data_IF_396924498611
#
_entry.id   IF_396924498611
#
_cell.length_a   1.000
_cell.length_b   1.000
_cell.length_c   1.000
_cell.angle_alpha   90.00
_cell.angle_beta   90.00
_cell.angle_gamma   90.00
#
_symmetry.space_group_name_H-M   'P 1'
#
loop_
_entity.id
_entity.type
_entity.pdbx_description
1 polymer ?
#
# COMPACT_ATOMS: atom_id res chain seq x y z
N UNK A 1 11.62 11.70 -21.94
CA UNK A 1 11.82 11.71 -20.84
C UNK A 1 11.92 10.14 -20.43
N UNK A 2 12.51 8.90 -19.86
CA UNK A 2 12.50 7.69 -19.53
C UNK A 2 10.65 7.38 -18.29
N UNK A 3 9.89 6.70 -18.79
CA UNK A 3 9.04 7.24 -18.06
C UNK A 3 9.15 6.24 -16.53
N UNK A 4 10.05 5.91 -16.03
CA UNK A 4 10.31 5.53 -14.44
C UNK A 4 10.59 7.16 -13.58
N UNK A 5 11.33 7.81 -14.61
CA UNK A 5 11.81 9.75 -14.19
C UNK A 5 10.32 10.44 -14.12
N UNK A 6 9.19 9.92 -15.16
CA UNK A 6 8.52 10.46 -15.20
C UNK A 6 7.13 10.01 -14.16
N UNK A 7 7.04 9.11 -13.51
CA UNK A 7 6.67 8.83 -12.16
C UNK A 7 6.82 9.02 -11.08
N UNK A 8 8.35 8.82 -11.17
CA UNK A 8 8.52 9.26 -9.68
C UNK A 8 8.59 10.70 -9.53
N UNK A 9 9.16 11.42 -10.85
CA UNK A 9 9.06 13.38 -10.82
C UNK A 9 7.21 13.14 -10.19
N UNK A 10 6.34 12.66 -10.81
CA UNK A 10 4.73 13.32 -10.91
C UNK A 10 4.41 12.82 -9.25
N UNK A 11 5.15 11.67 -8.93
CA UNK A 11 4.49 10.87 -7.81
C UNK A 11 5.41 11.12 -6.62
N UNK A 12 6.30 11.99 -6.72
CA UNK A 12 7.72 12.45 -5.22
C UNK A 12 6.78 13.04 -4.04
N UNK A 13 6.05 14.18 -4.44
CA UNK A 13 5.82 14.91 -3.25
C UNK A 13 4.48 14.35 -2.78
N UNK A 14 3.51 13.19 -3.21
CA UNK A 14 3.10 12.18 -2.44
C UNK A 14 3.58 11.60 -1.30
N UNK A 15 4.28 10.73 -2.37
CA UNK A 15 5.38 9.84 -1.76
C UNK A 15 5.71 10.11 0.21
N UNK A 16 6.45 11.93 -0.56
CA UNK A 16 6.63 12.32 1.24
C UNK A 16 5.80 12.35 2.20
N UNK A 17 4.79 13.20 1.81
CA UNK A 17 3.45 13.49 2.25
C UNK A 17 3.24 11.82 3.49
N UNK A 18 2.99 11.07 2.63
CA UNK A 18 2.64 9.83 2.87
C UNK A 18 3.58 9.05 4.17
N UNK A 19 5.19 9.25 3.72
CA UNK A 19 5.81 9.25 4.65
C UNK A 19 6.05 10.34 5.93
N UNK A 20 5.52 11.25 6.01
CA UNK A 20 4.64 12.08 6.94
C UNK A 20 3.58 11.90 8.06
N UNK A 21 2.82 11.07 6.90
CA UNK A 21 1.46 10.09 7.76
C UNK A 21 1.65 9.75 9.36
N UNK A 22 1.22 10.20 9.90
CA UNK A 22 1.14 10.08 11.73
C UNK A 22 1.62 8.66 11.62
N UNK A 23 0.31 7.62 10.89
CA UNK A 23 0.89 6.19 11.05
C UNK A 23 1.57 5.49 10.91
N UNK A 24 2.86 5.93 9.94
CA UNK A 24 4.04 5.50 9.26
C UNK A 24 4.42 6.15 9.84
N UNK A 25 5.06 7.54 10.31
CA UNK A 25 6.27 8.30 11.19
C UNK A 25 6.06 7.65 12.59
N UNK A 26 5.13 7.35 13.18
CA UNK A 26 4.83 6.42 14.25
C UNK A 26 5.46 5.21 14.32
N UNK A 27 5.46 4.81 13.50
CA UNK A 27 5.79 2.77 12.79
C UNK A 27 7.55 3.04 12.56
N UNK A 28 8.02 4.28 12.18
CA UNK A 28 9.44 4.84 11.65
C UNK A 28 10.14 5.18 12.81
N UNK A 29 9.40 6.22 14.20
CA UNK A 29 10.18 6.71 14.93
C UNK A 29 9.66 5.40 16.12
N UNK A 30 9.21 4.08 16.13
CA UNK A 30 8.78 3.12 17.38
C UNK A 30 8.13 3.59 18.03
N UNK A 31 7.75 4.34 18.09
CA UNK A 31 6.44 4.86 18.92
C UNK A 31 4.94 4.95 18.95
N UNK A 32 4.99 3.82 17.46
CA UNK A 32 3.69 3.36 17.67
C UNK A 32 3.16 2.56 18.73
N UNK A 33 1.78 2.62 19.28
CA UNK A 33 1.03 1.56 20.36
C UNK A 33 0.38 1.13 19.32
N UNK A 34 -0.47 -0.15 20.21
CA UNK A 34 -1.52 -1.50 20.16
C UNK A 34 -2.26 -0.89 19.29
N UNK A 35 -3.32 0.35 19.63
CA UNK A 35 -4.35 0.65 19.35
C UNK A 35 -4.16 1.20 17.98
N UNK A 36 -3.26 2.51 18.34
CA UNK A 36 -2.85 3.20 16.58
C UNK A 36 -2.54 2.13 15.34
N UNK A 37 -1.65 0.98 15.84
CA UNK A 37 -1.25 0.11 14.98
C UNK A 37 -2.25 -0.74 14.15
N UNK A 38 -3.46 -1.17 15.36
CA UNK A 38 -4.59 -1.65 14.60
C UNK A 38 -5.34 -0.74 13.85
N UNK A 39 -5.49 0.42 14.31
CA UNK A 39 -6.30 1.33 13.48
C UNK A 39 -5.67 1.88 11.87
N UNK A 40 -4.57 1.72 12.12
CA UNK A 40 -3.58 2.15 10.79
C UNK A 40 -3.99 0.44 9.85
N UNK A 41 -3.41 -0.70 10.41
CA UNK A 41 -4.01 -1.98 9.98
C UNK A 41 -5.39 -2.01 9.26
N UNK A 42 -6.44 -1.44 10.00
CA UNK A 42 -7.66 -1.25 9.20
C UNK A 42 -8.25 -0.15 8.04
N UNK A 43 -7.87 1.06 8.18
CA UNK A 43 -7.50 1.62 7.08
C UNK A 43 -7.10 1.05 6.01
N UNK A 44 -5.81 0.40 5.68
CA UNK A 44 -5.00 -0.21 5.35
C UNK A 44 -5.72 -1.36 4.39
N UNK A 45 -6.05 -2.30 5.47
CA UNK A 45 -7.37 -3.51 4.82
C UNK A 45 -8.94 -2.85 4.31
N UNK A 46 -9.53 -1.37 4.68
CA UNK A 46 -10.11 -1.09 4.29
C UNK A 46 -9.76 -0.30 2.25
N UNK A 47 -8.45 -0.24 2.11
CA UNK A 47 -8.33 0.12 0.79
C UNK A 47 -7.66 -0.79 0.04
N UNK A 48 -7.10 -1.94 0.56
CA UNK A 48 -6.72 -2.94 -0.09
C UNK A 48 -7.38 -3.94 -0.95
N UNK A 49 -8.66 -3.94 0.10
CA UNK A 49 -10.06 -4.74 -0.48
C UNK A 49 -10.07 -4.52 -2.37
N UNK A 50 -10.60 -3.79 -1.99
CA UNK A 50 -11.59 -2.86 -3.25
C UNK A 50 -10.76 -2.61 -3.95
N UNK A 51 -8.95 -2.26 -3.98
CA UNK A 51 -8.09 -1.78 -4.73
C UNK A 51 -7.66 -2.78 -5.59
N UNK A 52 -7.62 -4.21 -4.73
CA UNK A 52 -6.75 -5.39 -5.62
C UNK A 52 -8.13 -5.42 -6.49
N UNK A 53 -9.12 -5.50 -6.36
CA UNK A 53 -10.46 -5.94 -7.53
C UNK A 53 -10.58 -4.96 -8.49
N UNK A 54 -10.21 -3.83 -8.31
CA UNK A 54 -10.45 -2.87 -9.19
C UNK A 54 -8.96 -3.13 -10.36
N UNK A 55 -7.46 -3.41 -9.87
CA UNK A 55 -7.11 -3.39 -10.41
C UNK A 55 -7.01 -4.89 -11.21
N UNK A 56 -7.93 -6.01 -10.80
CA UNK A 56 -7.68 -7.10 -11.27
C UNK A 56 -6.28 -8.26 -10.64
N UNK A 57 -6.02 -8.00 -9.66
CA UNK A 57 -4.35 -8.86 -9.13
C UNK A 57 -5.56 -9.56 -8.14
N UNK A 58 -4.47 -10.69 -7.42
CA UNK A 58 -4.81 -11.72 -6.53
C UNK A 58 -4.60 -10.88 -5.32
N UNK A 59 -5.31 -11.24 -4.33
CA UNK A 59 -6.02 -10.02 -2.83
C UNK A 59 -4.96 -10.77 -1.94
N UNK A 60 -3.21 -10.21 -2.35
CA UNK A 60 -2.41 -11.06 -1.48
C UNK A 60 -2.50 -9.96 -0.47
N UNK A 61 -2.44 -9.12 -0.49
CA UNK A 61 -2.10 -7.90 0.40
C UNK A 61 -3.51 -7.47 1.32
N UNK A 62 -4.51 -7.91 0.84
CA UNK A 62 -5.95 -7.84 1.70
C UNK A 62 -5.73 -9.36 2.73
N UNK A 63 -5.14 -10.40 1.85
CA UNK A 63 -5.03 -11.49 3.17
C UNK A 63 -3.88 -11.27 4.19
N UNK A 64 -2.63 -10.43 3.58
CA UNK A 64 -1.72 -10.54 4.62
C UNK A 64 -2.22 -9.56 5.83
N UNK A 65 -3.12 -8.80 5.20
CA UNK A 65 -3.93 -7.32 6.09
C UNK A 65 -4.83 -8.10 7.18
N UNK A 66 -5.83 -8.76 6.42
CA UNK A 66 -6.71 -9.58 7.41
C UNK A 66 -5.60 -10.42 8.28
N UNK A 67 -4.56 -11.25 8.23
CA UNK A 67 -4.10 -12.17 9.02
C UNK A 67 -2.99 -11.43 10.16
N UNK A 68 -2.76 -10.04 9.52
CA UNK A 68 -2.31 -9.08 10.78
C UNK A 68 -3.34 -8.53 11.72
N UNK A 69 -4.37 -8.50 11.19
CA UNK A 69 -5.60 -7.75 12.37
C UNK A 69 -6.31 -9.10 13.39
N UNK A 70 -5.94 -10.13 12.49
CA UNK A 70 -6.20 -11.40 13.91
C UNK A 70 -5.44 -11.82 14.42
N UNK A 71 -3.55 -11.14 14.04
CA UNK A 71 -2.86 -11.34 15.08
C UNK A 71 -3.04 -10.41 16.08
N UNK A 72 -3.70 -8.91 16.13
CA UNK A 72 -3.61 -7.85 17.04
C UNK A 72 -5.24 -8.16 17.18
N UNK A 73 -5.82 -9.00 17.52
CA UNK A 73 -7.12 -9.43 18.34
C UNK A 73 -8.13 -8.45 17.24
N UNK A 74 -8.50 -8.74 16.14
CA UNK A 74 -9.85 -8.27 15.11
C UNK A 74 -9.85 -8.98 15.05
N UNK A 75 -10.92 -9.93 14.98
CA UNK A 75 -11.40 -11.21 13.90
C UNK A 75 -12.73 -11.31 13.83
N UNK A 76 -13.17 -11.88 12.67
CA UNK A 76 -14.36 -12.40 12.30
C UNK A 76 -15.14 -10.94 12.41
N UNK A 77 -16.49 -11.18 12.57
CA UNK A 77 -17.25 -10.27 12.36
C UNK A 77 -16.95 -8.93 12.49
N UNK A 78 -15.86 -8.50 13.64
CA UNK A 78 -15.35 -7.32 13.67
C UNK A 78 -14.86 -6.95 11.81
N UNK A 79 -13.95 -7.67 11.37
CA UNK A 79 -13.59 -7.63 9.74
C UNK A 79 -14.48 -7.05 8.16
N UNK A 80 -15.98 -7.82 8.63
CA UNK A 80 -16.70 -7.49 8.05
C UNK A 80 -17.34 -5.86 7.81
N UNK A 81 -17.36 -5.59 9.38
CA UNK A 81 -17.71 -4.30 9.48
C UNK A 81 -16.38 -3.45 8.99
N UNK A 82 -15.51 -3.58 8.70
CA UNK A 82 -14.51 -2.73 8.65
C UNK A 82 -15.14 -1.47 7.31
N UNK A 83 -14.74 -0.38 7.17
CA UNK A 83 -15.40 0.19 6.09
C UNK A 83 -14.68 0.06 4.67
N UNK A 84 -15.16 0.34 3.68
CA UNK A 84 -14.17 0.42 2.48
C UNK A 84 -13.98 1.46 1.48
N UNK A 85 -12.84 1.67 0.93
CA UNK A 85 -12.17 2.94 0.69
C UNK A 85 -13.69 3.10 -0.77
N UNK A 86 -15.02 3.72 -0.90
CA UNK A 86 -15.66 3.77 -2.12
C UNK A 86 -14.99 4.67 -3.39
N UNK A 87 -14.03 5.00 -2.99
CA UNK A 87 -13.54 6.06 -4.28
C UNK A 87 -12.42 5.70 -5.23
N UNK A 88 -12.34 3.98 -4.97
CA UNK A 88 -10.98 3.46 -5.87
C UNK A 88 -11.51 3.58 -7.47
N UNK A 89 -10.51 4.03 -7.97
CA UNK A 89 -10.88 4.48 -9.12
C UNK A 89 -11.06 3.43 -10.42
N UNK A 90 -11.31 3.51 -11.33
CA UNK A 90 -11.57 2.58 -12.66
C UNK A 90 -10.30 2.16 -13.06
N UNK A 91 -9.91 1.29 -13.75
CA UNK A 91 -8.01 1.18 -14.12
C UNK A 91 -8.68 -0.10 -15.05
N UNK A 92 -9.39 0.84 -16.27
CA UNK A 92 -10.07 -0.52 -17.16
C UNK A 92 -9.01 -0.28 -18.68
N UNK A 93 -7.88 -0.50 -18.10
CA UNK A 93 -7.27 -0.14 -19.73
C UNK A 93 -5.14 -1.02 -19.05
N UNK A 94 -4.89 -1.76 -19.21
CA UNK A 94 -3.64 -2.47 -18.47
C UNK A 94 -2.54 -1.43 -18.10
N UNK A 95 -2.33 -0.03 -19.12
CA UNK A 95 -1.67 1.07 -18.89
C UNK A 95 -2.13 1.67 -17.09
N UNK A 96 -3.50 2.14 -17.02
CA UNK A 96 -3.71 2.32 -16.12
C UNK A 96 -4.03 1.17 -14.64
N UNK A 97 -4.13 0.26 -14.87
CA UNK A 97 -3.40 -0.80 -13.86
C UNK A 97 -2.23 -0.91 -13.36
N UNK A 98 -0.81 -0.80 -14.44
CA UNK A 98 0.09 -0.61 -13.94
C UNK A 98 0.58 0.46 -13.33
N UNK A 99 -0.20 1.35 -13.68
CA UNK A 99 0.45 3.10 -12.91
C UNK A 99 -0.01 2.97 -11.67
N UNK A 100 -1.32 2.39 -11.36
CA UNK A 100 -1.64 1.61 -10.01
C UNK A 100 -0.96 1.14 -9.27
N UNK A 101 -1.06 -0.06 -10.12
CA UNK A 101 0.17 -0.88 -9.33
C UNK A 101 1.64 -0.18 -9.32
N UNK A 102 2.17 0.24 -9.49
CA UNK A 102 3.27 1.34 -9.43
C UNK A 102 3.85 1.73 -7.89
N UNK A 103 2.24 2.46 -7.54
CA UNK A 103 2.04 3.44 -6.32
C UNK A 103 2.38 1.63 -4.84
N UNK A 104 1.68 0.83 -5.38
CA UNK A 104 1.76 -0.23 -4.48
C UNK A 104 2.86 -1.57 -4.22
N UNK A 105 3.15 -1.35 -5.78
CA UNK A 105 4.88 -2.23 -5.56
C UNK A 105 5.99 -1.50 -4.90
N UNK A 106 6.00 -0.11 -5.19
CA UNK A 106 6.78 0.32 -4.88
C UNK A 106 6.61 0.94 -3.46
N UNK A 107 5.85 0.53 -2.80
CA UNK A 107 6.01 0.98 -1.08
C UNK A 107 6.60 -0.52 -0.31
N UNK A 108 6.76 -1.38 -0.95
CA UNK A 108 6.51 -3.39 -0.98
C UNK A 108 8.42 -2.85 -0.52
N UNK A 109 8.92 -2.03 -1.33
CA UNK A 109 10.44 -1.60 -0.64
C UNK A 109 10.83 -0.82 0.61
N UNK A 110 9.92 -0.17 0.87
CA UNK A 110 10.78 0.95 2.44
C UNK A 110 9.75 -0.49 3.07
N UNK A 111 8.59 -1.08 3.08
CA UNK A 111 7.53 -2.01 4.06
C UNK A 111 8.47 -2.51 5.05
N UNK A 112 9.92 -3.76 4.66
CA UNK A 112 10.43 -4.55 5.56
C UNK A 112 11.23 -3.54 6.77
N UNK A 113 11.88 -2.63 6.33
CA UNK A 113 12.10 -1.15 7.55
C UNK A 113 11.52 -0.90 8.18
N UNK A 114 9.86 -0.88 7.91
CA UNK A 114 8.64 -0.35 8.73
C UNK A 114 8.45 -2.10 9.40
N UNK A 115 8.38 -3.20 8.90
CA UNK A 115 8.14 -4.24 9.68
C UNK A 115 9.58 -4.69 10.99
N UNK A 116 11.31 -4.08 10.88
CA UNK A 116 11.32 -4.37 11.90
C UNK A 116 11.43 -3.51 12.74
N UNK A 117 10.54 -1.93 12.38
CA UNK A 117 10.84 -1.11 13.55
C UNK A 117 9.72 -1.71 14.32
N UNK A 118 8.71 -2.22 13.53
CA UNK A 118 7.55 -2.90 15.21
C UNK A 118 8.17 -3.74 15.60
N UNK A 119 9.44 -4.53 15.96
CA UNK A 119 9.55 -5.35 16.53
C UNK A 119 9.61 -4.67 18.20
N UNK A 120 9.27 -3.49 18.90
CA UNK A 120 9.28 -2.62 20.16
C UNK A 120 7.70 -3.37 20.50
N UNK A 121 7.03 -3.10 19.24
CA UNK A 121 5.40 -3.46 19.80
C UNK A 121 5.25 -4.88 19.54
N UNK A 122 5.38 -5.94 18.67
CA UNK A 122 5.10 -7.34 17.93
C UNK A 122 6.09 -8.54 18.66
N UNK A 123 7.66 -7.79 19.09
CA UNK A 123 8.47 -9.04 19.37
C UNK A 123 9.79 -9.15 18.39
N UNK A 124 10.43 -9.13 18.39
CA UNK A 124 11.81 -9.54 17.36
C UNK A 124 11.26 -10.83 16.84
N UNK A 125 11.80 -10.95 15.41
CA UNK A 125 11.68 -12.01 14.99
C UNK A 125 10.15 -12.88 14.54
N UNK A 126 9.31 -12.35 15.18
CA UNK A 126 7.68 -12.45 14.65
C UNK A 126 7.53 -11.72 13.86
N UNK A 127 6.68 -12.80 12.64
CA UNK A 127 5.93 -12.50 11.38
C UNK A 127 4.73 -12.10 11.39
N UNK A 128 4.06 -12.83 12.02
CA UNK A 128 2.54 -12.64 13.02
C UNK A 128 2.02 -11.24 13.02
N UNK A 129 0.95 -10.54 12.59
CA UNK A 129 0.62 -8.82 12.88
C UNK A 129 1.34 -8.11 11.97
N UNK A 130 2.68 -8.14 11.60
CA UNK A 130 3.18 -7.64 10.21
C UNK A 130 3.60 -8.25 8.98
N UNK A 131 2.72 -9.10 8.81
CA UNK A 131 2.93 -9.61 7.22
C UNK A 131 2.61 -9.00 5.97
N UNK A 132 1.91 -8.01 6.36
CA UNK A 132 2.03 -7.15 5.32
C UNK A 132 2.66 -5.94 4.92
N UNK A 133 3.80 -6.12 5.50
CA UNK A 133 5.11 -4.87 5.80
C UNK A 133 5.85 -5.83 5.21
N UNK A 134 5.94 -6.84 5.68
CA UNK A 134 7.29 -8.01 4.87
C UNK A 134 6.81 -8.06 3.62
N UNK A 135 5.44 -7.94 3.10
CA UNK A 135 5.29 -8.51 2.03
C UNK A 135 6.22 -9.64 1.19
N UNK A 136 6.52 -9.83 0.35
CA UNK A 136 6.92 -10.88 -0.51
C UNK A 136 8.44 -11.55 0.23
N UNK A 137 8.76 -10.70 1.35
CA UNK A 137 9.74 -11.32 1.94
C UNK A 137 11.42 -10.94 0.60
N UNK A 138 11.75 -11.75 0.81
CA UNK A 138 13.19 -12.26 -0.31
C UNK A 138 13.67 -11.40 -1.88
N UNK A 139 12.03 -12.08 -2.33
CA UNK A 139 11.78 -12.12 -3.83
C UNK A 139 11.19 -10.36 -4.06
N UNK A 140 11.16 -9.37 -2.99
CA UNK A 140 10.31 -7.91 -3.17
C UNK A 140 11.43 -7.60 -4.33
N UNK A 141 12.50 -7.74 -4.53
CA UNK A 141 13.48 -6.95 -5.06
C UNK A 141 13.67 -7.31 -6.73
N UNK A 142 13.16 -8.42 -6.83
CA UNK A 142 13.19 -9.34 -8.60
C UNK A 142 11.91 -9.46 -8.97
N UNK A 143 11.26 -9.36 -7.81
CA UNK A 143 9.58 -9.01 -7.89
C UNK A 143 9.22 -7.69 -8.70
N UNK A 144 10.08 -6.43 -8.13
CA UNK A 144 10.04 -5.10 -8.37
C UNK A 144 10.95 -4.85 -9.90
N UNK A 145 11.86 -5.55 -9.78
CA UNK A 145 12.14 -5.28 -11.35
C UNK A 145 11.30 -5.93 -12.05
N UNK A 146 11.07 -7.23 -12.39
CA UNK A 146 10.07 -7.84 -13.36
C UNK A 146 8.80 -6.93 -13.64
N UNK A 147 8.31 -6.10 -12.45
CA UNK A 147 7.39 -5.28 -12.66
C UNK A 147 7.99 -3.76 -13.66
N UNK A 148 8.98 -3.48 -13.16
CA UNK A 148 9.26 -2.60 -14.13
C UNK A 148 10.13 -2.67 -15.83
N UNK A 149 10.03 -4.08 -15.98
CA UNK A 149 10.29 -4.16 -17.30
C UNK A 149 8.78 -4.24 -17.73
N UNK A 150 7.80 -4.75 -17.34
CA UNK A 150 6.37 -4.76 -18.11
C UNK A 150 6.01 -3.22 -17.82
N UNK A 151 5.97 -2.51 -16.95
CA UNK A 151 5.88 -0.93 -17.02
C UNK A 151 6.49 -0.34 -18.13
N UNK A 152 7.74 -0.78 -18.45
CA UNK A 152 8.46 0.19 -19.50
C UNK A 152 7.94 -0.32 -20.99
N UNK A 153 7.12 -1.56 -21.39
CA UNK A 153 7.04 -2.27 -22.31
C UNK A 153 5.55 -1.90 -22.44
N UNK A 154 4.99 -1.53 -21.66
CA UNK A 154 3.22 -1.36 -21.66
C UNK A 154 3.27 0.32 -21.61
N UNK A 155 4.13 0.96 -21.31
CA UNK A 155 4.51 2.64 -21.58
C UNK A 155 5.55 3.14 -23.37
N UNK A 156 5.17 1.68 -23.93
CA UNK A 156 5.69 2.20 -25.76
C UNK A 156 5.12 3.23 -26.17
N UNK A 157 3.93 4.03 -26.33
CA UNK A 157 3.53 4.89 -26.75
C UNK A 157 3.09 6.21 -25.58
N UNK A 158 3.08 7.27 -26.06
CA UNK A 158 2.62 8.35 -25.67
C UNK A 158 1.62 9.19 -24.47
N UNK A 159 0.49 7.73 -25.16
CA UNK A 159 -0.91 7.56 -24.41
C UNK A 159 -0.73 6.54 -23.11
N UNK A 160 -0.39 5.82 -23.54
CA UNK A 160 0.00 5.00 -22.47
C UNK A 160 0.49 5.15 -21.27
N UNK A 161 1.87 5.81 -21.78
CA UNK A 161 2.42 6.96 -20.81
C UNK A 161 1.95 7.58 -20.00
N UNK A 162 1.04 8.76 -20.53
CA UNK A 162 0.05 9.51 -19.99
C UNK A 162 -0.90 8.56 -18.62
N UNK A 163 -1.60 7.23 -19.40
CA UNK A 163 -2.54 6.89 -18.27
C UNK A 163 -1.67 6.29 -17.32
N UNK A 164 -0.60 5.52 -17.53
CA UNK A 164 0.30 5.33 -16.22
C UNK A 164 0.99 5.98 -15.28
N UNK A 165 0.81 7.26 -15.99
CA UNK A 165 1.50 8.58 -14.92
C UNK A 165 0.26 9.27 -14.29
N UNK A 166 -0.79 9.39 -14.74
CA UNK A 166 -2.31 9.56 -14.46
C UNK A 166 -3.06 8.75 -13.48
N UNK A 167 -2.69 7.30 -13.40
CA UNK A 167 -3.67 6.13 -12.65
C UNK A 167 -2.59 6.14 -11.60
N UNK A 168 -0.82 6.44 -11.55
CA UNK A 168 -0.07 6.08 -10.46
C UNK A 168 -0.52 8.16 -9.47
N UNK A 169 -0.60 8.98 -9.88
CA UNK A 169 -1.25 9.91 -9.32
C UNK A 169 -2.35 9.79 -8.97
N UNK A 170 -2.84 9.79 -9.75
CA UNK A 170 -4.56 9.59 -9.10
C UNK A 170 -5.05 8.17 -7.85
N UNK A 171 -4.03 7.51 -7.64
CA UNK A 171 -3.83 5.85 -6.70
C UNK A 171 -3.44 6.75 -5.54
N UNK A 172 -2.37 7.16 -6.08
CA UNK A 172 -1.67 8.28 -4.40
C UNK A 172 -2.51 9.16 -3.77
N UNK A 173 -3.38 10.09 -4.32
CA UNK A 173 -4.28 11.00 -3.67
C UNK A 173 -5.33 10.54 -3.48
N UNK A 174 -6.26 8.96 -4.32
CA UNK A 174 -7.31 8.15 -3.06
C UNK A 174 -6.75 7.75 -2.12
N UNK A 175 -5.56 7.18 -1.84
CA UNK A 175 -5.04 6.49 -0.68
C UNK A 175 -4.50 7.84 0.49
N UNK A 176 -4.14 8.93 -0.07
CA UNK A 176 -3.74 9.90 1.22
C UNK A 176 -5.01 10.29 2.03
N UNK A 177 -6.23 10.34 0.72
CA UNK A 177 -7.32 10.67 1.40
C UNK A 177 -7.96 9.79 2.27
N UNK A 178 -8.07 8.55 1.70
CA UNK A 178 -8.24 7.11 2.71
C UNK A 178 -7.60 7.39 4.25
N UNK A 179 -6.17 7.93 4.01
CA UNK A 179 -5.84 7.78 5.07
C UNK A 179 -5.73 8.76 6.30
N UNK A 180 -6.19 10.27 5.81
CA UNK A 180 -6.69 11.48 6.23
C UNK A 180 -7.17 11.16 8.09
N UNK A 181 -8.08 10.59 7.97
CA UNK A 181 -9.26 9.79 9.41
C UNK A 181 -8.50 8.74 9.99
N UNK A 182 -7.12 7.94 9.62
CA UNK A 182 -7.07 6.94 10.31
C UNK A 182 -6.95 7.12 11.79
N UNK A 183 -6.86 7.84 12.48
CA UNK A 183 -7.44 8.28 14.33
C UNK A 183 -8.24 7.98 14.55
N UNK A 184 -9.59 8.45 13.76
CA UNK A 184 -11.09 8.38 14.11
C UNK A 184 -11.90 7.35 13.90
N UNK A 185 -10.86 6.12 13.92
CA UNK A 185 -11.89 4.65 13.62
C UNK A 185 -11.26 3.67 15.17
N UNK A 186 -10.59 4.87 16.35
CA UNK A 186 -10.66 4.05 17.53
C UNK A 186 -11.25 4.35 18.60
N UNK A 187 -12.35 5.11 18.65
CA UNK A 187 -13.62 5.51 19.62
C UNK A 187 -14.62 4.32 19.29
#
# INVERSE_FOLDING_TARGET
MPLRQSLREATSAAHERLHLHPGFAAIQDRTIDLAQYRSLLVRLYGFYVPFEAAVDIAADRSAWLRADLAAVTLGGDALAAIPRCSSIARYDTRARQLGALYVVEGSTLGGRQLARNLDPLLGSCVTEGRRFFLGRGSSTTAGWNLFLAQLTAAGSTSVARHEIVEAAVTTFSIFEEWLRDWRTSAE
#
